data_IF_404914424394
#
_entry.id   IF_404914424394
#
_cell.length_a   1.000
_cell.length_b   1.000
_cell.length_c   1.000
_cell.angle_alpha   90.00
_cell.angle_beta   90.00
_cell.angle_gamma   90.00
#
_symmetry.space_group_name_H-M   'P 1'
#
loop_
_entity.id
_entity.type
_entity.pdbx_description
1 polymer ?
#
# COMPACT_ATOMS: atom_id res chain seq x y z
N UNK A 1 1.75 29.27 -2.45
CA UNK A 1 0.51 29.68 -1.63
C UNK A 1 -0.16 27.86 -2.41
N UNK A 2 -0.77 28.03 -3.55
CA UNK A 2 -1.30 26.87 -4.23
C UNK A 2 -0.69 25.09 -3.97
N UNK A 3 0.80 25.25 -4.03
CA UNK A 3 1.44 23.71 -3.19
C UNK A 3 0.95 23.78 -1.67
N UNK A 4 0.61 24.59 -1.06
CA UNK A 4 0.14 24.60 0.40
C UNK A 4 -0.95 23.52 0.35
N UNK A 5 -2.12 24.21 -0.19
CA UNK A 5 -3.56 23.57 -0.87
C UNK A 5 -3.99 22.42 -1.07
N UNK A 6 -2.57 21.67 -2.11
CA UNK A 6 -2.63 20.63 -3.25
C UNK A 6 -1.67 19.45 -1.87
N UNK A 7 -0.97 19.51 -0.89
CA UNK A 7 -0.54 18.49 -0.04
C UNK A 7 -1.23 18.89 1.25
N UNK A 8 -2.52 19.29 1.32
CA UNK A 8 -2.98 19.00 2.31
C UNK A 8 -3.12 17.69 2.71
N UNK A 9 -3.33 16.62 3.40
CA UNK A 9 -3.42 15.64 4.16
C UNK A 9 -2.28 14.45 3.45
N UNK A 10 -1.17 15.25 2.55
CA UNK A 10 -0.14 14.04 2.44
C UNK A 10 0.49 13.98 3.36
N UNK A 11 1.18 12.92 3.59
CA UNK A 11 1.87 12.47 4.88
C UNK A 11 3.27 11.75 4.52
N UNK A 12 4.56 12.06 4.94
CA UNK A 12 5.33 11.42 4.35
C UNK A 12 5.64 9.62 4.89
N UNK A 13 6.21 8.34 3.98
CA UNK A 13 6.58 7.56 4.37
C UNK A 13 8.13 7.12 4.15
N UNK A 14 8.76 6.18 4.83
CA UNK A 14 10.21 5.59 4.28
C UNK A 14 9.75 4.31 3.69
N UNK A 15 10.34 3.99 2.79
CA UNK A 15 10.30 2.76 1.88
C UNK A 15 11.24 1.77 2.68
N UNK A 16 10.36 0.96 2.95
CA UNK A 16 10.78 -0.51 4.10
C UNK A 16 10.83 -1.52 3.50
N UNK A 17 10.70 -1.90 2.13
CA UNK A 17 11.07 -2.91 1.47
C UNK A 17 10.61 -2.65 0.21
N UNK A 18 11.85 -2.42 -1.00
CA UNK A 18 11.72 -3.04 -2.29
C UNK A 18 12.13 -4.27 -3.13
N UNK A 19 11.69 -5.35 -3.02
CA UNK A 19 12.43 -6.46 -3.15
C UNK A 19 11.05 -7.67 -3.86
N UNK A 20 11.71 -8.67 -5.01
CA UNK A 20 11.23 -9.31 -5.39
C UNK A 20 10.68 -10.70 -4.41
N UNK A 21 9.58 -11.15 -4.13
CA UNK A 21 9.46 -12.10 -3.21
C UNK A 21 9.02 -13.48 -4.21
N UNK A 22 9.38 -14.50 -3.92
CA UNK A 22 9.05 -15.99 -4.39
C UNK A 22 8.65 -17.00 -3.32
N UNK A 23 8.73 -18.62 -3.91
CA UNK A 23 7.69 -19.00 -3.12
C UNK A 23 9.04 -19.83 -1.62
N UNK A 24 10.20 -19.41 -1.79
CA UNK A 24 11.00 -19.39 -1.08
C UNK A 24 11.47 -18.09 -0.40
N UNK A 25 10.91 -17.16 -0.27
CA UNK A 25 10.95 -16.32 0.47
C UNK A 25 10.26 -16.37 2.08
N UNK A 26 10.84 -15.75 3.43
CA UNK A 26 10.31 -16.28 4.64
C UNK A 26 8.93 -15.52 4.48
N UNK A 27 8.57 -15.61 5.39
CA UNK A 27 7.27 -15.23 5.77
C UNK A 27 7.84 -13.29 6.91
N UNK A 28 6.54 -12.52 5.51
CA UNK A 28 6.54 -11.02 6.32
C UNK A 28 5.36 -11.17 7.38
N UNK A 29 6.12 -10.27 8.37
CA UNK A 29 5.33 -9.86 9.34
C UNK A 29 5.20 -8.42 9.36
N UNK A 30 4.10 -7.60 9.42
CA UNK A 30 3.74 -6.25 9.46
C UNK A 30 2.78 -5.68 11.12
N UNK A 31 3.26 -4.64 11.44
CA UNK A 31 2.64 -3.88 12.84
C UNK A 31 2.11 -2.95 12.39
N UNK A 32 0.99 -2.70 13.40
CA UNK A 32 0.55 -1.03 12.66
C UNK A 32 1.38 -0.32 12.71
N UNK A 33 2.14 -0.29 13.23
CA UNK A 33 3.50 1.49 12.97
C UNK A 33 4.80 0.99 12.47
N UNK A 34 5.08 -0.91 12.40
CA UNK A 34 6.30 -0.90 11.73
C UNK A 34 6.35 -2.27 10.75
N UNK A 35 7.38 -2.55 10.28
CA UNK A 35 7.29 -3.82 9.44
C UNK A 35 6.88 -3.56 8.26
N UNK A 36 6.81 -2.22 7.67
CA UNK A 36 6.05 -2.14 6.33
C UNK A 36 4.37 -1.77 5.69
N UNK A 37 3.57 -1.42 7.39
CA UNK A 37 2.37 -1.40 7.21
C UNK A 37 1.46 -1.00 5.99
N UNK A 38 2.12 -0.41 5.02
CA UNK A 38 1.87 0.47 3.78
C UNK A 38 2.56 -0.69 2.80
N UNK A 39 2.31 -1.44 1.65
CA UNK A 39 2.59 -2.14 1.17
C UNK A 39 2.31 -2.32 -0.20
N UNK A 40 2.42 -2.29 -1.48
CA UNK A 40 1.80 -3.16 -3.01
C UNK A 40 2.74 -4.23 -3.38
N UNK A 41 1.55 -4.98 -4.05
CA UNK A 41 1.86 -6.52 -4.37
C UNK A 41 2.06 -5.87 -5.71
N UNK A 42 2.89 -6.09 -6.64
CA UNK A 42 2.87 -6.44 -8.08
C UNK A 42 3.43 -7.61 -8.87
N UNK A 43 2.45 -8.67 -8.90
CA UNK A 43 2.46 -9.74 -10.00
C UNK A 43 3.40 -9.72 -11.23
N UNK A 44 5.03 -10.62 -11.60
CA UNK A 44 5.36 -10.57 -12.21
C UNK A 44 5.11 -11.77 -12.95
N UNK A 45 4.66 -13.03 -12.47
CA UNK A 45 4.32 -14.27 -12.73
C UNK A 45 3.01 -14.15 -12.24
N UNK A 46 2.54 -15.77 -12.37
CA UNK A 46 1.31 -16.28 -11.67
C UNK A 46 1.95 -16.47 -10.51
N UNK A 47 0.87 -16.20 -9.31
CA UNK A 47 1.35 -15.78 -8.12
C UNK A 47 0.38 -16.24 -7.12
N UNK A 48 0.81 -16.98 -5.38
CA UNK A 48 -0.39 -16.44 -4.90
C UNK A 48 0.52 -16.04 -3.72
N UNK A 49 -0.22 -15.21 -2.41
CA UNK A 49 0.22 -14.93 -1.49
C UNK A 49 -0.96 -15.46 -0.69
N UNK A 50 -0.52 -15.54 0.87
CA UNK A 50 -1.27 -16.17 1.90
C UNK A 50 -1.12 -15.03 2.89
N UNK A 51 -2.19 -14.18 3.32
CA UNK A 51 -2.45 -13.31 4.29
C UNK A 51 -3.40 -13.82 5.55
N UNK A 52 -2.42 -13.58 6.92
CA UNK A 52 -3.33 -13.71 7.79
C UNK A 52 -3.52 -12.54 8.47
N UNK A 53 -4.26 -12.30 9.18
CA UNK A 53 -4.73 -10.58 9.35
C UNK A 53 -4.94 -10.96 11.04
N UNK A 54 -4.91 -10.07 11.92
CA UNK A 54 -5.35 -10.36 13.32
C UNK A 54 -5.32 -9.06 13.82
N UNK A 55 -6.15 -7.89 14.26
CA UNK A 55 -7.86 -8.34 13.61
C UNK A 55 -7.93 -8.00 12.41
N UNK A 56 -8.84 -8.57 11.61
CA UNK A 56 -9.75 -8.42 10.56
C UNK A 56 -9.67 -7.18 10.20
N UNK A 57 -10.38 -6.17 9.16
CA UNK A 57 -10.62 -4.64 8.81
C UNK A 57 -12.21 -4.72 9.23
N UNK A 58 -12.44 -4.20 9.90
CA UNK A 58 -13.90 -3.82 10.26
C UNK A 58 -14.38 -2.33 9.77
N UNK A 59 -15.17 -1.89 10.00
CA UNK A 59 -15.51 -0.63 9.24
C UNK A 59 -16.02 0.24 10.33
N UNK A 60 -16.89 -0.94 11.29
CA UNK A 60 -17.86 0.21 12.50
C UNK A 60 -16.94 0.40 13.67
N UNK A 61 -15.83 -0.51 13.78
CA UNK A 61 -14.39 -0.61 14.93
C UNK A 61 -13.30 0.44 14.09
N UNK A 62 -13.60 1.05 12.74
CA UNK A 62 -12.50 2.15 12.73
C UNK A 62 -11.62 1.06 11.96
N UNK A 63 -11.59 0.33 11.57
CA UNK A 63 -10.50 -0.48 11.08
C UNK A 63 -10.59 -0.79 9.57
N UNK A 64 -11.07 0.49 8.64
CA UNK A 64 -10.85 0.59 7.71
C UNK A 64 -9.63 0.34 6.32
N UNK A 65 -9.56 -0.39 5.38
CA UNK A 65 -8.48 -0.32 4.33
C UNK A 65 -8.36 1.03 3.83
N UNK A 66 -7.34 1.73 3.27
CA UNK A 66 -7.72 2.88 2.52
C UNK A 66 -6.21 2.98 1.57
N UNK A 67 -6.41 3.04 0.71
CA UNK A 67 -5.76 3.17 -0.40
C UNK A 67 -4.85 4.28 -0.45
N UNK A 68 -3.38 4.57 -0.69
CA UNK A 68 -2.47 5.63 -0.94
C UNK A 68 -1.66 5.49 -1.90
N UNK A 69 -1.70 6.53 -3.01
CA UNK A 69 -0.72 6.75 -4.32
C UNK A 69 -0.04 7.75 -3.87
N UNK A 70 0.95 8.13 -4.88
CA UNK A 70 2.37 9.08 -4.94
C UNK A 70 1.55 10.32 -5.72
N UNK A 71 2.02 11.71 -5.27
CA UNK A 71 1.02 12.76 -5.84
C UNK A 71 1.76 12.96 -6.82
N UNK A 72 0.51 13.59 -8.29
CA UNK A 72 0.80 13.95 -9.74
C UNK A 72 0.42 15.60 -9.51
N UNK A 73 1.92 15.79 -10.14
CA UNK A 73 1.62 17.18 -10.24
C UNK A 73 0.75 17.52 -11.68
N UNK A 74 -0.48 18.00 -11.64
CA UNK A 74 -0.62 18.46 -12.85
C UNK A 74 -0.34 20.12 -13.27
N UNK A 75 0.81 20.42 -13.89
CA UNK A 75 0.87 21.46 -14.70
C UNK A 75 0.86 22.07 -16.16
N UNK A 76 -0.59 22.48 -15.85
CA UNK A 76 -0.71 22.97 -17.54
C UNK A 76 0.27 23.86 -17.92
N UNK A 77 0.71 23.57 -19.58
CA UNK A 77 -0.06 23.25 -20.45
C UNK A 77 0.07 21.84 -21.52
N UNK A 78 1.24 21.09 -21.06
CA UNK A 78 1.36 19.99 -21.30
C UNK A 78 2.14 19.23 -20.20
N UNK A 79 1.29 17.57 -20.43
CA UNK A 79 1.61 16.12 -19.77
C UNK A 79 1.10 16.45 -17.95
N UNK A 80 0.48 15.30 -17.86
CA UNK A 80 0.64 14.73 -16.54
C UNK A 80 2.37 14.07 -16.48
N UNK A 81 2.90 14.89 -15.65
CA UNK A 81 3.77 14.43 -15.41
C UNK A 81 3.59 13.43 -13.94
N UNK A 82 2.90 12.28 -14.31
CA UNK A 82 2.98 10.88 -13.14
C UNK A 82 4.59 11.03 -12.29
N UNK A 83 4.54 12.31 -11.33
CA UNK A 83 5.71 11.80 -10.49
C UNK A 83 5.97 10.38 -9.54
N UNK A 84 6.02 9.56 -10.52
CA UNK A 84 6.75 8.34 -9.70
C UNK A 84 7.19 8.38 -8.25
N UNK A 85 7.87 9.44 -8.06
CA UNK A 85 8.74 9.35 -6.84
C UNK A 85 9.11 11.08 -7.13
N UNK A 86 8.15 11.79 -5.86
CA UNK A 86 8.65 12.33 -4.79
C UNK A 86 9.53 11.49 -3.95
N UNK A 87 10.08 10.93 -4.67
CA UNK A 87 11.23 9.84 -3.58
C UNK A 87 12.70 10.71 -3.32
N UNK A 88 12.28 11.13 -1.93
CA UNK A 88 13.79 11.98 -1.06
C UNK A 88 14.52 10.91 -0.67
N UNK A 89 15.78 10.39 -1.21
CA UNK A 89 16.93 10.13 -0.64
C UNK A 89 17.68 11.06 0.55
N UNK A 90 17.49 10.52 1.49
CA UNK A 90 18.08 10.97 3.21
C UNK A 90 19.61 10.04 3.48
N UNK A 91 19.99 10.53 4.39
CA UNK A 91 21.31 9.79 4.71
C UNK A 91 20.76 8.62 5.05
N UNK A 92 19.55 8.45 6.04
CA UNK A 92 19.20 7.24 6.57
C UNK A 92 17.79 6.11 5.46
N UNK A 93 17.75 6.57 4.55
CA UNK A 93 16.80 6.30 3.69
C UNK A 93 16.33 6.89 2.49
N UNK A 94 15.27 6.28 1.79
CA UNK A 94 14.29 6.35 0.80
C UNK A 94 13.06 6.98 1.80
N UNK A 95 12.19 7.84 0.73
CA UNK A 95 10.86 8.27 1.89
C UNK A 95 9.98 9.06 0.49
N UNK A 96 8.93 8.24 0.43
CA UNK A 96 8.04 9.18 -0.38
C UNK A 96 6.58 10.10 0.59
N UNK A 97 6.03 10.63 -0.11
CA UNK A 97 4.60 11.59 0.27
C UNK A 97 3.54 11.00 -0.21
N UNK A 98 2.57 10.07 0.57
CA UNK A 98 1.54 9.65 0.38
C UNK A 98 0.47 10.32 0.41
N UNK A 99 -0.75 10.12 -0.49
CA UNK A 99 -1.91 10.81 -0.02
C UNK A 99 -2.98 9.70 -0.53
N UNK A 100 -4.11 9.92 1.00
CA UNK A 100 -5.36 8.80 0.28
C UNK A 100 -5.48 8.93 -1.13
N UNK A 101 -6.49 8.33 -1.42
CA UNK A 101 -6.73 8.16 -2.56
C UNK A 101 -7.83 6.83 -2.60
N UNK A 102 -8.85 7.31 -3.75
CA UNK A 102 -10.61 6.09 -3.84
C UNK A 102 -9.95 4.71 -3.84
N UNK A 103 -10.41 4.01 -3.49
CA UNK A 103 -10.02 2.67 -4.05
C UNK A 103 -9.65 2.30 -5.35
N UNK A 104 -8.53 1.42 -5.26
CA UNK A 104 -8.15 1.16 -6.44
C UNK A 104 -7.70 -0.20 -6.84
N UNK A 105 -8.60 -1.15 -5.76
CA UNK A 105 -8.34 -2.31 -6.15
C UNK A 105 -9.92 -2.73 -5.99
N UNK A 106 -10.34 -3.50 -6.81
CA UNK A 106 -11.75 -4.41 -7.15
C UNK A 106 -10.95 -6.37 -6.27
N UNK A 107 -11.20 -6.21 -5.73
CA UNK A 107 -11.59 -8.10 -5.27
C UNK A 107 -12.35 -8.34 -5.10
N UNK A 108 -12.58 -9.83 -6.32
CA UNK A 108 -13.43 -10.71 -6.25
C UNK A 108 -13.13 -11.41 -4.80
N UNK A 109 -14.50 -11.33 -3.68
CA UNK A 109 -14.40 -11.91 -2.82
C UNK A 109 -15.33 -12.79 -2.33
N UNK A 110 -14.36 -14.45 -2.77
CA UNK A 110 -14.89 -15.71 -2.01
C UNK A 110 -15.06 -15.91 -0.70
N UNK A 111 -16.62 -16.14 -0.09
CA UNK A 111 -16.63 -16.55 1.34
C UNK A 111 -16.47 -17.80 0.92
N UNK A 112 -15.39 -18.40 1.11
CA UNK A 112 -15.05 -19.96 1.61
C UNK A 112 -15.51 -20.16 3.12
N UNK A 113 -15.89 -20.95 2.98
CA UNK A 113 -16.87 -22.02 4.03
C UNK A 113 -15.86 -23.22 4.50
N UNK A 114 -15.68 -23.05 5.42
CA UNK A 114 -14.75 -24.59 5.81
C UNK A 114 -15.57 -26.07 6.17
N UNK A 115 -15.45 -26.60 5.67
CA UNK A 115 -16.34 -28.07 5.31
C UNK A 115 -15.31 -29.01 6.29
N UNK A 116 -15.87 -28.91 7.46
CA UNK A 116 -15.07 -29.68 8.71
C UNK A 116 -15.53 -30.95 8.54
N UNK A 117 -14.85 -32.04 8.06
CA UNK A 117 -15.08 -33.43 8.07
C UNK A 117 -14.24 -34.02 9.09
N UNK A 118 -14.99 -34.06 10.13
CA UNK A 118 -14.55 -34.61 11.76
C UNK A 118 -14.66 -36.60 11.26
N UNK A 119 -13.56 -36.91 11.32
CA UNK A 119 -13.66 -38.45 11.38
C UNK A 119 -14.05 -39.00 12.25
#
# INVERSE_FOLDING_TARGET
RLLNMYLASARLAKLNTDTIFDASSETVVLYPEDGGNLHCFTATTPCMGLDIMGPPYHHTEGRDCSYFGGWTYMLPPFSTLWCESCSCRWDDGQYAWLKQVRRTLELDTFHMRPSIQTK
#
